data_IF_556707217028
#
_entry.id   IF_556707217028
#
_cell.length_a   1.000
_cell.length_b   1.000
_cell.length_c   1.000
_cell.angle_alpha   90.00
_cell.angle_beta   90.00
_cell.angle_gamma   90.00
#
_symmetry.space_group_name_H-M   'P 1'
#
loop_
_entity.id
_entity.type
_entity.pdbx_description
1 polymer ?
#
# COMPACT_ATOMS: atom_id res chain seq x y z
N UNK A 1 -25.14 23.13 74.35
CA UNK A 1 -25.43 23.40 73.42
C UNK A 1 -23.91 22.81 72.90
N UNK A 2 -23.85 21.97 71.55
CA UNK A 2 -22.47 21.58 71.55
C UNK A 2 -21.56 22.26 70.69
N UNK A 3 -20.45 22.38 71.09
CA UNK A 3 -18.70 22.61 70.12
C UNK A 3 -18.51 21.90 69.07
N UNK A 4 -18.26 22.42 67.72
CA UNK A 4 -17.83 21.76 66.90
C UNK A 4 -16.22 22.03 66.53
N UNK A 5 -15.97 20.78 66.47
CA UNK A 5 -14.62 20.36 66.11
C UNK A 5 -14.53 20.21 64.82
N UNK A 6 -13.96 21.35 64.18
CA UNK A 6 -13.23 21.00 62.33
C UNK A 6 -12.22 20.49 62.32
N UNK A 7 -12.18 18.94 62.22
CA UNK A 7 -11.13 18.32 61.78
C UNK A 7 -10.58 18.62 60.01
N UNK A 8 -9.46 19.46 60.12
CA UNK A 8 -9.07 19.28 58.59
C UNK A 8 -8.12 18.01 58.48
N UNK A 9 -8.36 17.88 57.39
CA UNK A 9 -7.69 16.50 57.23
C UNK A 9 -7.05 16.25 55.98
N UNK A 10 -5.99 16.51 55.88
CA UNK A 10 -4.25 16.93 55.19
C UNK A 10 -4.10 15.26 54.25
N UNK A 11 -4.52 15.81 52.70
CA UNK A 11 -3.86 14.91 51.77
C UNK A 11 -2.43 15.12 51.18
N UNK A 12 -1.90 13.78 51.73
CA UNK A 12 -0.05 14.19 52.02
C UNK A 12 -0.35 13.53 50.06
N UNK A 13 -0.46 14.16 49.21
CA UNK A 13 -0.08 13.38 47.35
C UNK A 13 1.35 12.74 47.71
N UNK A 14 1.25 11.70 47.18
CA UNK A 14 3.07 10.85 46.55
C UNK A 14 2.67 11.33 45.17
N UNK A 15 4.09 12.43 44.79
CA UNK A 15 4.13 12.46 43.20
C UNK A 15 4.73 11.48 42.98
N UNK A 16 4.53 10.09 42.03
CA UNK A 16 5.31 9.17 41.64
C UNK A 16 5.71 9.47 40.01
N UNK A 17 7.32 9.35 40.04
CA UNK A 17 7.73 10.22 38.79
C UNK A 17 8.16 9.05 38.17
N UNK A 18 7.45 8.52 37.28
CA UNK A 18 7.41 7.58 36.57
C UNK A 18 9.18 8.22 35.81
N UNK A 19 10.41 7.47 36.38
CA UNK A 19 11.26 7.06 35.40
C UNK A 19 11.14 6.12 34.02
N UNK A 20 11.21 6.58 33.06
CA UNK A 20 11.37 5.89 31.77
C UNK A 20 12.31 5.26 32.05
N UNK A 21 12.31 3.99 31.81
CA UNK A 21 13.56 3.17 32.05
C UNK A 21 13.46 2.91 30.24
N UNK A 22 14.35 3.32 29.42
CA UNK A 22 14.63 3.33 28.14
C UNK A 22 15.85 1.75 27.70
N UNK A 23 14.24 1.11 27.62
CA UNK A 23 14.72 -0.32 26.69
C UNK A 23 16.15 -0.30 26.09
N UNK A 24 17.01 -0.57 26.50
CA UNK A 24 18.20 -1.09 25.57
C UNK A 24 17.74 -1.93 24.28
N UNK A 25 17.89 -1.83 23.93
CA UNK A 25 17.56 -2.83 22.50
C UNK A 25 18.49 -3.70 22.00
N UNK A 26 19.15 -4.64 22.47
CA UNK A 26 20.33 -5.48 22.27
C UNK A 26 20.18 -5.71 20.95
N UNK A 27 20.71 -4.55 19.85
CA UNK A 27 20.99 -4.68 18.33
C UNK A 27 22.03 -6.13 18.09
N UNK A 28 21.31 -7.31 18.20
CA UNK A 28 22.13 -8.57 17.49
C UNK A 28 23.04 -7.95 15.94
N UNK A 29 24.45 -8.57 15.98
CA UNK A 29 24.83 -8.14 14.67
C UNK A 29 23.88 -8.62 13.66
N UNK A 30 23.65 -7.65 12.80
CA UNK A 30 22.78 -8.36 11.28
C UNK A 30 23.23 -9.14 10.51
N UNK A 31 24.65 -9.71 10.73
CA UNK A 31 25.73 -10.42 9.93
C UNK A 31 24.79 -12.00 11.11
N UNK A 32 24.76 -12.61 12.01
CA UNK A 32 24.15 -13.05 12.54
C UNK A 32 22.46 -13.64 12.24
N UNK A 33 22.02 -12.50 12.14
CA UNK A 33 20.29 -12.70 11.65
C UNK A 33 20.96 -13.71 9.94
N UNK A 34 21.27 -13.24 9.04
CA UNK A 34 21.81 -13.32 7.77
C UNK A 34 21.75 -14.80 7.96
N UNK A 35 22.31 -15.13 8.93
CA UNK A 35 22.74 -16.58 8.64
C UNK A 35 21.48 -17.86 9.08
N UNK A 36 20.89 -17.36 9.61
CA UNK A 36 19.39 -17.48 9.93
C UNK A 36 18.40 -17.47 8.36
N UNK A 37 18.36 -16.86 7.60
CA UNK A 37 17.86 -16.22 6.60
C UNK A 37 17.84 -17.81 5.94
N UNK A 38 16.88 -18.58 5.59
CA UNK A 38 16.65 -19.99 4.93
C UNK A 38 17.03 -19.63 3.05
N UNK A 39 18.28 -20.38 2.88
CA UNK A 39 18.60 -20.16 1.30
C UNK A 39 17.49 -20.63 0.18
N UNK A 40 16.63 -20.15 -0.27
CA UNK A 40 15.91 -20.92 -1.14
C UNK A 40 16.72 -21.47 -2.23
N UNK A 41 16.94 -22.20 -3.16
CA UNK A 41 17.45 -22.36 -4.53
C UNK A 41 16.94 -21.78 -5.45
N UNK A 42 17.27 -21.58 -6.44
CA UNK A 42 17.33 -20.42 -7.35
C UNK A 42 15.98 -21.38 -8.44
N UNK A 43 14.96 -21.02 -8.47
CA UNK A 43 13.86 -21.24 -9.46
C UNK A 43 14.31 -21.21 -11.03
N UNK A 44 14.73 -21.84 -11.85
CA UNK A 44 15.10 -21.74 -13.08
C UNK A 44 14.55 -20.04 -14.05
N UNK A 45 15.31 -19.76 -14.26
CA UNK A 45 14.18 -18.43 -15.11
C UNK A 45 14.01 -18.45 -16.72
N UNK A 46 14.52 -20.41 -17.42
CA UNK A 46 14.06 -20.54 -18.58
C UNK A 46 12.88 -20.84 -19.01
N UNK A 47 11.90 -20.68 -18.57
CA UNK A 47 10.46 -20.31 -18.42
C UNK A 47 9.94 -19.07 -18.23
N UNK A 48 11.14 -17.98 -18.20
CA UNK A 48 10.17 -17.01 -18.03
C UNK A 48 9.91 -16.07 -18.93
N UNK A 49 9.22 -15.83 -19.42
CA UNK A 49 8.74 -15.02 -20.89
C UNK A 49 8.19 -13.88 -20.55
N UNK A 50 8.31 -12.60 -20.38
CA UNK A 50 8.01 -11.54 -19.87
C UNK A 50 6.75 -10.81 -20.70
N UNK A 51 6.69 -11.49 -21.64
CA UNK A 51 5.52 -10.72 -22.39
C UNK A 51 4.09 -11.85 -22.10
N UNK A 52 4.47 -12.58 -21.57
CA UNK A 52 3.83 -14.00 -21.47
C UNK A 52 2.74 -13.67 -19.62
N UNK A 53 3.84 -12.34 -18.80
CA UNK A 53 3.66 -12.68 -17.79
C UNK A 53 3.25 -10.67 -17.54
N UNK A 54 3.43 -10.01 -18.53
CA UNK A 54 2.53 -8.92 -18.64
C UNK A 54 2.00 -8.27 -19.96
N UNK A 55 1.24 -9.30 -19.73
CA UNK A 55 0.59 -8.38 -21.37
C UNK A 55 0.18 -6.82 -21.04
N UNK A 56 -0.15 -6.50 -22.58
CA UNK A 56 -0.41 -5.11 -22.69
C UNK A 56 -1.99 -4.98 -21.80
N UNK A 57 -2.17 -3.77 -20.64
CA UNK A 57 -2.85 -3.58 -20.37
C UNK A 57 -3.96 -3.23 -21.62
N UNK A 58 -3.67 -2.94 -22.79
CA UNK A 58 -4.68 -2.12 -23.53
C UNK A 58 -4.78 -3.27 -25.02
N UNK A 59 -4.41 -4.11 -24.74
CA UNK A 59 -4.26 -5.38 -26.14
C UNK A 59 -5.15 -6.08 -25.87
N UNK A 60 -5.71 -7.15 -24.80
CA UNK A 60 -6.17 -8.39 -24.56
C UNK A 60 -7.35 -8.27 -23.81
N UNK A 61 -8.75 -8.24 -24.49
CA UNK A 61 -9.89 -8.31 -23.93
C UNK A 61 -10.10 -9.19 -22.82
N UNK A 62 -9.68 -9.03 -21.44
CA UNK A 62 -10.55 -9.57 -20.13
C UNK A 62 -9.34 -9.85 -19.55
N UNK A 63 -7.69 -9.63 -20.28
CA UNK A 63 -6.47 -10.43 -19.34
C UNK A 63 -6.84 -9.46 -17.40
N UNK A 64 -7.54 -8.47 -17.63
CA UNK A 64 -7.87 -7.85 -16.15
C UNK A 64 -9.22 -7.50 -16.61
N UNK A 65 -10.33 -7.82 -16.76
CA UNK A 65 -11.76 -7.23 -16.74
C UNK A 65 -12.00 -7.03 -15.25
N UNK A 66 -12.34 -6.44 -14.31
CA UNK A 66 -12.82 -6.73 -13.29
C UNK A 66 -14.34 -5.80 -13.23
N UNK A 67 -15.18 -6.51 -12.72
CA UNK A 67 -16.45 -6.18 -12.70
C UNK A 67 -17.02 -5.57 -14.54
N UNK A 68 -16.17 -6.11 -15.31
CA UNK A 68 -16.51 -5.27 -16.89
C UNK A 68 -15.30 -3.97 -17.16
N UNK A 69 -14.95 -3.30 -16.90
CA UNK A 69 -13.49 -2.52 -16.79
C UNK A 69 -12.95 -3.40 -16.93
N UNK A 70 -11.43 -2.38 -17.62
CA UNK A 70 -10.66 -2.91 -17.48
C UNK A 70 -9.81 -2.47 -16.04
N UNK A 71 -8.95 -3.27 -15.74
CA UNK A 71 -8.53 -2.87 -14.39
C UNK A 71 -7.20 -2.17 -14.13
N UNK A 72 -6.74 -1.46 -14.94
CA UNK A 72 -6.36 -0.58 -15.23
C UNK A 72 -6.98 0.66 -14.08
N UNK A 73 -7.96 0.90 -15.09
CA UNK A 73 -9.23 1.90 -14.91
C UNK A 73 -9.59 1.18 -13.36
N UNK A 74 -10.52 0.40 -12.76
CA UNK A 74 -10.35 0.36 -11.81
C UNK A 74 -9.73 0.69 -10.74
N UNK A 75 -8.09 -0.21 -10.73
CA UNK A 75 -7.50 0.43 -10.04
C UNK A 75 -7.09 1.40 -9.69
N UNK A 76 -7.07 2.48 -10.64
CA UNK A 76 -6.95 4.27 -10.80
C UNK A 76 -8.36 4.35 -9.92
N UNK A 77 -9.59 4.41 -10.29
CA UNK A 77 -10.91 4.27 -9.28
C UNK A 77 -10.56 4.10 -8.27
N UNK A 78 -10.22 3.15 -7.55
CA UNK A 78 -9.95 2.91 -6.71
C UNK A 78 -9.23 3.34 -5.73
N UNK A 79 -7.59 3.82 -6.11
CA UNK A 79 -6.67 4.61 -5.96
C UNK A 79 -6.96 5.97 -5.47
N UNK A 80 -8.18 6.85 -6.68
CA UNK A 80 -8.26 8.21 -6.09
C UNK A 80 -9.13 8.70 -5.39
N UNK A 81 -9.04 9.73 -4.35
CA UNK A 81 -9.77 10.06 -3.57
C UNK A 81 -11.13 10.01 -3.57
N UNK A 82 -12.43 9.09 -3.22
CA UNK A 82 -13.64 8.99 -3.52
C UNK A 82 -14.68 10.85 -3.65
N UNK A 83 -14.18 11.90 -3.13
CA UNK A 83 -14.70 12.69 -2.68
C UNK A 83 -13.95 13.82 -3.79
N UNK A 84 -13.23 13.20 -4.57
CA UNK A 84 -12.11 13.81 -5.77
C UNK A 84 -12.61 13.61 -7.60
N UNK A 85 -13.14 12.39 -7.06
CA UNK A 85 -13.60 11.69 -8.16
C UNK A 85 -14.67 11.95 -9.11
N UNK A 86 -14.57 11.83 -10.87
CA UNK A 86 -15.62 12.03 -11.45
C UNK A 86 -15.22 10.81 -12.35
N UNK A 87 -16.17 10.40 -12.56
CA UNK A 87 -16.22 8.79 -13.54
C UNK A 87 -17.29 8.95 -14.63
N UNK A 88 -17.08 8.71 -15.85
CA UNK A 88 -18.08 8.58 -16.78
C UNK A 88 -19.07 7.99 -16.83
N UNK A 89 -20.38 8.19 -17.38
CA UNK A 89 -21.31 7.52 -17.84
C UNK A 89 -22.05 5.81 -17.57
N UNK A 90 -20.05 4.99 -18.35
CA UNK A 90 -19.74 3.94 -18.12
C UNK A 90 -19.81 3.43 -16.90
N UNK A 91 -19.82 3.83 -15.99
CA UNK A 91 -19.43 3.58 -14.70
C UNK A 91 -17.49 2.97 -14.38
N UNK A 92 -16.89 2.75 -15.63
CA UNK A 92 -15.67 2.31 -16.05
C UNK A 92 -14.37 2.97 -16.17
N UNK A 93 -14.56 4.15 -16.75
CA UNK A 93 -13.55 5.35 -16.64
C UNK A 93 -13.34 6.22 -16.18
N UNK A 94 -12.33 6.29 -15.22
CA UNK A 94 -11.61 7.91 -14.82
C UNK A 94 -11.61 9.09 -15.45
N UNK A 95 -12.75 10.12 -15.31
CA UNK A 95 -12.53 11.55 -16.11
C UNK A 95 -11.63 12.55 -15.72
N UNK A 96 -11.50 12.40 -13.84
CA UNK A 96 -10.91 13.38 -13.59
C UNK A 96 -10.86 12.59 -11.89
N UNK A 97 -9.81 13.07 -11.54
CA UNK A 97 -9.25 12.34 -9.65
C UNK A 97 -8.62 12.92 -9.32
N UNK A 98 -7.83 12.80 -8.10
CA UNK A 98 -6.83 12.72 -7.51
C UNK A 98 -6.08 11.67 -6.62
N UNK A 99 -5.30 11.58 -6.13
CA UNK A 99 -4.64 10.48 -5.79
C UNK A 99 -2.89 10.75 -4.95
N UNK A 100 -2.53 10.47 -4.42
CA UNK A 100 -1.09 10.37 -3.51
C UNK A 100 -0.46 9.13 -4.11
N UNK A 101 0.74 9.64 -4.87
CA UNK A 101 1.88 8.60 -5.33
C UNK A 101 2.34 7.66 -4.08
N UNK A 102 1.95 6.19 -3.99
CA UNK A 102 2.39 5.92 -2.99
C UNK A 102 4.27 5.67 -2.35
N UNK A 103 5.21 6.06 -3.77
CA UNK A 103 6.61 5.75 -3.93
C UNK A 103 7.03 7.43 -3.43
N UNK A 104 6.54 8.18 -4.47
CA UNK A 104 6.96 9.75 -3.70
C UNK A 104 6.36 10.50 -2.45
N UNK A 105 5.34 10.11 -2.28
CA UNK A 105 4.17 10.89 -1.24
C UNK A 105 3.38 11.72 -2.21
N UNK A 106 4.12 12.25 -3.02
CA UNK A 106 3.49 13.18 -3.86
C UNK A 106 1.99 13.42 -3.93
N UNK A 107 1.41 14.51 -4.42
CA UNK A 107 -0.36 14.65 -4.80
C UNK A 107 -0.06 14.80 -5.95
N UNK A 108 -0.97 13.67 -7.05
CA UNK A 108 -1.13 13.98 -8.56
C UNK A 108 -3.19 14.18 -8.65
N UNK A 109 -2.82 15.20 -9.64
CA UNK A 109 -4.34 15.84 -10.03
C UNK A 109 -4.13 15.16 -11.44
N UNK A 110 -5.69 14.25 -11.90
CA UNK A 110 -5.54 14.45 -13.08
C UNK A 110 -6.99 14.59 -13.82
N UNK A 111 -6.99 15.13 -14.57
CA UNK A 111 -8.46 15.50 -15.78
C UNK A 111 -7.77 14.96 -17.13
N UNK A 112 -8.37 14.35 -17.59
CA UNK A 112 -8.84 13.38 -19.11
C UNK A 112 -8.95 14.43 -20.23
N UNK A 113 -9.36 15.68 -20.01
CA UNK A 113 -9.54 16.63 -20.98
C UNK A 113 -8.38 17.71 -20.63
N UNK A 114 -7.79 17.71 -19.83
CA UNK A 114 -6.45 18.46 -20.00
C UNK A 114 -5.16 18.10 -19.75
N UNK A 115 -5.08 15.97 -19.46
CA UNK A 115 -3.93 15.66 -19.79
C UNK A 115 -3.83 14.78 -20.97
N UNK A 116 -4.42 15.17 -22.10
CA UNK A 116 -4.52 14.04 -23.29
C UNK A 116 -2.91 13.74 -23.80
N UNK A 117 -1.62 14.43 -23.34
CA UNK A 117 -0.86 14.50 -24.11
C UNK A 117 0.22 12.85 -23.62
N UNK A 118 -0.20 12.65 -21.86
CA UNK A 118 0.41 11.78 -21.17
C UNK A 118 -0.64 11.32 -20.02
N UNK A 119 -0.86 9.85 -19.51
CA UNK A 119 -1.48 9.43 -18.44
C UNK A 119 -0.60 9.87 -17.54
N UNK A 120 -0.83 10.89 -16.68
CA UNK A 120 -0.71 11.43 -15.29
C UNK A 120 0.23 10.23 -14.38
N UNK A 121 -0.69 9.06 -14.60
CA UNK A 121 -0.40 7.48 -13.58
C UNK A 121 0.03 6.17 -14.22
N UNK A 122 0.49 5.34 -14.13
CA UNK A 122 0.85 4.68 -14.67
C UNK A 122 0.51 3.43 -13.37
N UNK A 123 0.09 1.71 -13.59
CA UNK A 123 -0.72 0.85 -12.65
C UNK A 123 0.94 0.02 -12.83
N UNK A 124 1.96 0.26 -11.76
CA UNK A 124 2.77 -0.37 -11.55
C UNK A 124 3.19 -1.86 -10.83
N UNK A 125 3.67 -2.36 -11.24
CA UNK A 125 4.19 -3.57 -10.10
C UNK A 125 5.14 -3.62 -9.00
N UNK A 126 4.29 -3.73 -7.93
CA UNK A 126 5.61 -3.10 -6.82
C UNK A 126 6.30 -4.46 -6.18
N UNK A 127 5.68 -6.04 -7.07
CA UNK A 127 6.90 -6.98 -7.45
C UNK A 127 6.87 -7.11 -9.05
N UNK A 128 8.52 -7.26 -9.07
CA UNK A 128 8.77 -7.48 -10.71
C UNK A 128 8.16 -8.82 -11.09
N UNK A 129 7.36 -8.79 -11.95
CA UNK A 129 6.79 -9.84 -12.75
C UNK A 129 7.85 -10.85 -12.79
N UNK A 130 9.28 -11.12 -12.76
CA UNK A 130 10.44 -11.65 -12.80
C UNK A 130 10.54 -12.28 -11.39
N UNK A 131 10.39 -11.68 -10.35
CA UNK A 131 10.18 -11.84 -9.00
C UNK A 131 9.02 -13.00 -8.88
N UNK A 132 7.70 -12.57 -9.16
CA UNK A 132 6.39 -13.02 -8.83
C UNK A 132 6.40 -14.72 -10.37
N UNK A 133 6.92 -13.94 -10.69
CA UNK A 133 7.56 -15.91 -11.94
C UNK A 133 8.62 -16.62 -10.51
N UNK A 134 9.38 -16.31 -10.20
CA UNK A 134 10.78 -16.56 -9.46
C UNK A 134 10.07 -17.47 -8.21
N UNK A 135 9.05 -16.79 -7.79
CA UNK A 135 8.29 -17.10 -6.39
C UNK A 135 7.49 -18.09 -6.39
N UNK A 136 6.86 -18.67 -7.69
CA UNK A 136 6.34 -19.40 -8.19
C UNK A 136 4.70 -18.79 -7.82
N UNK A 137 4.49 -17.57 -7.98
CA UNK A 137 3.24 -16.81 -7.72
C UNK A 137 2.56 -17.45 -9.76
N UNK A 138 1.47 -18.04 -9.34
CA UNK A 138 0.98 -18.74 -10.41
C UNK A 138 -0.01 -17.64 -11.36
N UNK A 139 1.00 -17.59 -12.78
CA UNK A 139 0.03 -16.50 -14.07
C UNK A 139 -1.63 -16.50 -13.64
N UNK A 140 -2.00 -17.37 -13.01
CA UNK A 140 -3.47 -18.00 -12.59
C UNK A 140 -4.00 -16.95 -11.93
N UNK A 141 -4.63 -15.93 -12.03
CA UNK A 141 -5.17 -14.80 -11.39
C UNK A 141 -6.76 -14.72 -11.57
N UNK A 142 -6.83 -16.31 -11.56
CA UNK A 142 -8.27 -16.85 -11.17
C UNK A 142 -8.69 -16.52 -10.22
N UNK A 143 -10.10 -15.60 -10.02
CA UNK A 143 -10.76 -15.96 -8.84
C UNK A 143 -12.11 -16.61 -10.05
#
# INVERSE_FOLDING_TARGET
MPKLITTTTLVVGLAIWSSSAQAVVEVEPALELLEEIPIVEETSMETYEPESWVPDADEEEGYFSVAGCSAAQEILIRATRPNSQKVDDDDCTLLVGAATDPYSGDFIEYDWQEDTDEAPFAVDHVVSAAEAHRSSASSDWSD
#
